data_IF_349558417086
#
_entry.id   IF_349558417086
#
_cell.length_a   1.000
_cell.length_b   1.000
_cell.length_c   1.000
_cell.angle_alpha   90.00
_cell.angle_beta   90.00
_cell.angle_gamma   90.00
#
_symmetry.space_group_name_H-M   'P 1'
#
loop_
_entity.id
_entity.type
_entity.pdbx_description
1 polymer ?
#
# COMPACT_ATOMS: atom_id res chain seq x y z
N UNK A 1 -16.23 -5.62 -3.74
CA UNK A 1 -15.36 -6.85 -4.50
C UNK A 1 -15.59 -7.79 -3.87
N UNK A 2 -16.09 -9.07 -4.95
CA UNK A 2 -16.61 -10.42 -4.50
C UNK A 2 -15.54 -11.11 -3.96
N UNK A 3 -15.94 -12.00 -2.69
CA UNK A 3 -14.52 -13.27 -2.15
C UNK A 3 -14.12 -14.07 -3.10
N UNK A 4 -13.25 -13.81 -4.22
CA UNK A 4 -12.89 -14.77 -4.96
C UNK A 4 -11.83 -14.68 -5.19
N UNK A 5 -10.39 -15.68 -5.35
CA UNK A 5 -9.36 -15.81 -5.84
C UNK A 5 -9.03 -15.52 -7.28
N UNK A 6 -8.23 -15.01 -7.65
CA UNK A 6 -7.84 -14.26 -8.78
C UNK A 6 -5.89 -15.37 -9.54
N UNK A 7 -6.25 -16.02 -10.59
CA UNK A 7 -4.63 -16.39 -10.92
C UNK A 7 -3.69 -14.94 -11.03
N UNK A 8 -3.11 -14.55 -11.21
CA UNK A 8 -1.82 -13.95 -11.82
C UNK A 8 -1.02 -14.29 -12.85
N UNK A 9 -1.16 -14.25 -14.24
CA UNK A 9 -0.61 -15.03 -15.03
C UNK A 9 0.51 -14.45 -15.33
N UNK A 10 0.76 -13.68 -14.83
CA UNK A 10 2.44 -12.93 -15.36
C UNK A 10 3.74 -13.75 -14.20
N UNK A 11 2.67 -14.08 -13.39
CA UNK A 11 3.93 -14.91 -12.56
C UNK A 11 3.66 -16.50 -12.14
N UNK A 12 2.27 -16.72 -12.61
CA UNK A 12 1.59 -18.23 -12.82
C UNK A 12 2.79 -19.11 -13.96
N UNK A 13 3.14 -20.20 -13.03
CA UNK A 13 4.69 -21.04 -13.61
C UNK A 13 3.47 -22.55 -14.34
N UNK A 14 2.37 -22.30 -14.45
CA UNK A 14 1.09 -23.28 -14.48
C UNK A 14 1.83 -24.77 -13.89
N UNK A 15 2.10 -24.95 -12.60
CA UNK A 15 2.53 -26.22 -12.10
C UNK A 15 1.39 -27.20 -11.82
N UNK A 16 0.08 -26.57 -11.48
CA UNK A 16 -1.09 -27.42 -11.22
C UNK A 16 -1.25 -27.71 -9.83
N UNK A 17 -0.38 -27.17 -9.26
CA UNK A 17 -0.53 -27.63 -7.62
C UNK A 17 -1.71 -26.95 -7.18
N UNK A 18 -2.64 -25.98 -6.94
CA UNK A 18 -4.05 -25.25 -7.54
C UNK A 18 -5.06 -25.98 -7.39
N UNK A 19 -5.21 -27.04 -8.61
CA UNK A 19 -6.08 -27.93 -9.15
C UNK A 19 -5.73 -28.88 -7.74
N UNK A 20 -5.14 -29.66 -7.68
CA UNK A 20 -5.38 -30.43 -6.52
C UNK A 20 -6.03 -30.35 -4.95
N UNK A 21 -6.10 -29.24 -4.51
CA UNK A 21 -6.56 -28.67 -3.97
C UNK A 21 -7.98 -28.22 -3.84
N UNK A 22 -8.35 -27.65 -5.05
CA UNK A 22 -9.75 -27.15 -5.19
C UNK A 22 -10.48 -28.26 -5.19
N UNK A 23 -11.45 -28.60 -4.20
CA UNK A 23 -12.62 -29.45 -3.94
C UNK A 23 -13.41 -28.86 -5.04
N UNK A 24 -13.60 -27.67 -4.95
CA UNK A 24 -15.24 -26.53 -5.77
C UNK A 24 -14.16 -27.30 -7.77
N UNK A 25 -13.52 -27.56 -7.74
CA UNK A 25 -13.11 -27.77 -9.38
C UNK A 25 -13.15 -26.02 -10.02
N UNK A 26 -13.21 -24.76 -9.25
CA UNK A 26 -13.27 -23.89 -9.64
C UNK A 26 -12.35 -23.27 -10.66
N UNK A 27 -10.79 -23.90 -10.93
CA UNK A 27 -9.74 -23.22 -11.36
C UNK A 27 -9.81 -23.39 -12.98
N UNK A 28 -9.94 -22.67 -13.77
CA UNK A 28 -10.45 -22.79 -15.01
C UNK A 28 -8.83 -21.82 -15.89
N UNK A 29 -7.67 -22.50 -16.51
CA UNK A 29 -6.92 -22.13 -16.55
C UNK A 29 -6.48 -21.34 -18.03
N UNK A 30 -7.84 -21.58 -19.28
CA UNK A 30 -8.29 -21.56 -20.18
C UNK A 30 -9.50 -20.53 -20.46
N UNK A 31 -10.06 -19.88 -18.93
CA UNK A 31 -10.59 -18.59 -19.27
C UNK A 31 -9.81 -17.99 -19.91
N UNK A 32 -11.03 -17.12 -20.87
CA UNK A 32 -10.71 -15.77 -21.78
C UNK A 32 -11.47 -14.55 -21.28
N UNK A 33 -10.87 -13.22 -21.55
CA UNK A 33 -11.48 -12.01 -21.50
C UNK A 33 -12.24 -11.99 -22.12
N UNK A 34 -13.93 -11.49 -21.35
CA UNK A 34 -14.99 -11.50 -22.14
C UNK A 34 -15.43 -10.06 -22.70
N UNK A 35 -15.93 -10.05 -23.50
CA UNK A 35 -16.30 -8.37 -23.89
C UNK A 35 -17.47 -8.29 -23.67
N UNK A 36 -17.73 -7.54 -22.74
CA UNK A 36 -19.39 -7.28 -22.76
C UNK A 36 -20.41 -5.76 -23.28
N UNK A 37 -20.68 -5.58 -23.69
CA UNK A 37 -21.69 -4.33 -24.29
C UNK A 37 -22.69 -4.32 -24.03
N UNK A 38 -22.74 -2.65 -23.26
CA UNK A 38 -24.17 -2.23 -22.38
C UNK A 38 -23.94 -1.02 -22.67
N UNK A 39 -25.64 -0.42 -22.50
CA UNK A 39 -26.49 0.83 -23.22
C UNK A 39 -26.14 1.33 -21.84
N UNK A 40 -25.81 2.78 -21.40
CA UNK A 40 -25.78 3.55 -20.31
C UNK A 40 -26.59 4.35 -20.78
N UNK A 41 -27.23 5.05 -20.01
CA UNK A 41 -27.39 6.71 -19.88
C UNK A 41 -27.05 7.82 -19.38
N UNK A 42 -25.87 7.32 -18.50
CA UNK A 42 -24.43 8.24 -17.51
C UNK A 42 -23.96 7.28 -16.95
N UNK A 43 -22.20 7.92 -17.50
CA UNK A 43 -20.83 7.50 -17.03
C UNK A 43 -20.73 8.27 -15.48
N UNK A 44 -20.20 7.73 -14.41
CA UNK A 44 -20.05 8.22 -13.46
C UNK A 44 -18.44 8.27 -13.50
N UNK A 45 -17.17 8.61 -13.26
CA UNK A 45 -15.91 8.56 -13.39
C UNK A 45 -15.44 8.62 -11.69
N UNK A 46 -14.93 7.55 -10.97
CA UNK A 46 -14.55 6.98 -9.76
C UNK A 46 -12.91 6.45 -9.19
N UNK A 47 -12.69 6.83 -10.38
CA UNK A 47 -11.16 5.35 -10.00
C UNK A 47 -10.08 5.56 -9.69
N UNK A 48 -10.40 6.98 -8.35
CA UNK A 48 -9.60 6.95 -7.43
C UNK A 48 -8.55 7.29 -7.57
N UNK A 49 -7.14 7.26 -6.51
CA UNK A 49 -5.92 7.78 -6.64
C UNK A 49 -5.20 6.98 -6.83
N UNK A 50 -3.35 7.41 -6.92
CA UNK A 50 -2.47 6.59 -6.77
C UNK A 50 -1.41 7.22 -5.57
N UNK A 51 -0.70 6.46 -5.04
CA UNK A 51 0.26 7.42 -4.36
C UNK A 51 2.02 7.66 -4.63
N UNK A 52 2.09 8.93 -4.25
CA UNK A 52 3.57 8.98 -4.63
C UNK A 52 4.39 8.09 -4.57
N UNK A 53 5.25 7.84 -5.39
CA UNK A 53 6.73 7.32 -5.74
C UNK A 53 7.68 8.25 -5.56
N UNK A 54 8.12 8.14 -4.09
CA UNK A 54 9.38 9.36 -3.69
C UNK A 54 10.72 8.14 -4.21
N UNK A 55 10.74 7.48 -4.92
CA UNK A 55 12.01 7.08 -5.47
C UNK A 55 12.90 8.13 -6.01
N UNK A 56 11.88 9.15 -6.97
CA UNK A 56 13.00 10.09 -7.36
C UNK A 56 13.41 11.03 -6.31
N UNK A 57 13.06 11.52 -5.58
CA UNK A 57 13.19 12.41 -4.06
C UNK A 57 14.82 11.41 -3.62
N UNK A 58 15.76 11.75 -3.95
CA UNK A 58 17.16 11.20 -3.29
C UNK A 58 17.60 11.33 -1.70
N UNK A 59 17.49 12.69 -2.09
CA UNK A 59 17.34 13.48 -0.32
C UNK A 59 16.58 12.72 0.48
N UNK A 60 15.61 12.00 0.34
CA UNK A 60 15.16 10.94 1.77
C UNK A 60 15.17 9.26 1.24
N UNK A 61 16.25 9.53 0.09
CA UNK A 61 16.40 7.67 -0.02
C UNK A 61 15.48 6.50 0.42
N UNK A 62 14.39 6.66 -0.21
CA UNK A 62 13.60 6.03 -0.31
C UNK A 62 13.43 4.51 -0.49
N UNK A 63 14.39 4.39 -1.70
CA UNK A 63 15.55 3.19 -2.49
C UNK A 63 16.39 2.72 -2.10
N UNK A 64 16.96 3.58 -1.59
CA UNK A 64 18.24 2.80 -0.77
C UNK A 64 18.13 2.25 0.86
N UNK A 65 17.62 2.96 1.74
CA UNK A 65 17.53 3.26 2.61
C UNK A 65 16.11 2.59 3.09
N UNK A 66 16.86 1.15 3.67
CA UNK A 66 15.63 -0.01 4.04
C UNK A 66 14.51 0.52 5.14
N UNK A 67 14.46 1.54 5.95
CA UNK A 67 13.63 1.80 7.23
C UNK A 67 13.12 3.17 6.95
N UNK A 68 13.43 3.98 5.67
CA UNK A 68 12.50 5.47 4.91
C UNK A 68 11.22 4.01 3.89
N UNK A 69 10.08 3.99 4.65
CA UNK A 69 8.70 3.69 4.30
C UNK A 69 8.07 4.75 3.90
N UNK A 70 6.78 4.50 2.86
CA UNK A 70 5.86 5.42 2.47
C UNK A 70 4.65 5.34 3.66
N UNK A 71 3.77 6.46 3.70
CA UNK A 71 2.36 6.44 4.72
C UNK A 71 1.85 5.39 4.52
N UNK A 72 1.88 4.86 2.88
CA UNK A 72 0.44 3.80 2.76
C UNK A 72 1.30 2.39 2.95
N UNK A 73 2.56 2.39 3.29
CA UNK A 73 3.29 1.10 3.17
C UNK A 73 3.27 0.71 4.74
N UNK A 74 3.18 1.71 5.62
CA UNK A 74 3.15 2.14 7.47
C UNK A 74 1.53 1.66 7.36
N UNK A 75 0.47 1.87 6.44
CA UNK A 75 -0.57 1.60 7.15
C UNK A 75 -0.89 -0.07 6.51
N UNK A 76 -0.14 -0.32 5.89
CA UNK A 76 -0.31 -2.27 5.83
C UNK A 76 0.22 -3.02 7.02
N UNK A 77 1.33 -1.99 7.80
CA UNK A 77 2.34 -2.53 8.76
C UNK A 77 1.53 -2.65 10.04
N UNK A 78 0.41 -1.46 10.25
CA UNK A 78 -0.13 -1.00 11.17
C UNK A 78 -0.95 -1.93 10.99
N UNK A 79 -1.42 -2.55 9.92
CA UNK A 79 -2.89 -3.07 9.72
C UNK A 79 -3.13 -4.47 10.52
N UNK A 80 -3.97 -4.65 11.27
CA UNK A 80 -4.05 -6.10 12.26
C UNK A 80 -4.27 -7.22 11.36
N UNK A 81 -4.98 -7.12 9.78
CA UNK A 81 -5.06 -8.08 8.79
C UNK A 81 -3.87 -7.86 8.11
N UNK A 82 -3.01 -7.07 7.70
CA UNK A 82 -1.33 -6.92 7.15
C UNK A 82 -0.44 -7.55 7.37
N UNK A 83 0.97 -7.48 6.67
CA UNK A 83 1.47 -8.50 6.67
C UNK A 83 2.65 -8.94 8.04
N UNK A 84 2.44 -7.99 8.34
CA UNK A 84 3.32 -7.76 10.30
C UNK A 84 1.89 -8.19 11.11
N UNK A 85 0.53 -8.30 10.54
CA UNK A 85 -0.91 -8.42 12.13
C UNK A 85 -0.36 -7.27 12.88
N UNK A 86 -0.08 -6.04 11.94
CA UNK A 86 -0.37 -4.96 13.16
C UNK A 86 0.60 -4.49 13.99
N UNK A 87 1.93 -4.94 13.50
CA UNK A 87 3.01 -4.47 14.19
C UNK A 87 3.47 -4.07 13.31
N UNK A 88 4.48 -2.31 14.15
CA UNK A 88 5.14 -1.50 13.15
C UNK A 88 6.69 -2.34 13.52
N UNK A 89 7.34 -2.70 12.36
CA UNK A 89 8.33 -3.62 12.50
C UNK A 89 9.57 -2.85 11.37
N UNK A 90 10.86 -2.12 11.46
CA UNK A 90 11.38 -2.05 11.04
C UNK A 90 11.88 -3.17 9.59
N UNK A 91 11.94 -2.83 8.31
CA UNK A 91 12.29 -4.04 7.64
C UNK A 91 13.78 -4.07 7.74
N UNK A 92 14.43 -3.40 7.72
CA UNK A 92 15.91 -3.88 7.95
C UNK A 92 16.14 -5.13 8.80
N UNK A 93 15.38 -5.11 9.91
CA UNK A 93 15.84 -6.23 11.05
C UNK A 93 14.69 -6.97 11.70
N UNK A 94 13.36 -6.12 10.79
CA UNK A 94 12.25 -6.72 12.15
C UNK A 94 12.23 -5.97 13.75
N UNK A 95 12.69 -5.69 14.14
CA UNK A 95 12.53 -4.66 15.26
C UNK A 95 11.83 -4.07 15.57
N UNK A 96 11.30 -3.33 16.63
CA UNK A 96 10.58 -1.99 17.19
C UNK A 96 11.16 -1.24 16.90
N UNK A 97 10.82 -0.13 16.07
CA UNK A 97 11.14 1.21 16.17
C UNK A 97 10.90 2.07 17.32
N UNK A 98 12.47 2.56 17.77
CA UNK A 98 12.41 3.05 19.20
C UNK A 98 11.92 4.99 18.98
N UNK A 99 12.24 5.70 17.60
CA UNK A 99 12.01 6.59 17.20
C UNK A 99 11.50 6.52 15.58
N UNK A 100 10.28 7.21 15.58
CA UNK A 100 9.62 7.44 14.22
C UNK A 100 9.80 8.99 13.59
N UNK A 101 9.89 9.21 12.91
CA UNK A 101 9.96 10.56 12.10
C UNK A 101 8.60 10.48 10.96
N UNK A 102 7.78 11.43 10.65
CA UNK A 102 7.19 11.57 9.85
C UNK A 102 7.77 12.47 8.68
N UNK A 103 7.68 12.67 7.40
CA UNK A 103 8.29 13.88 6.40
C UNK A 103 7.03 14.09 5.80
N UNK A 104 6.86 15.04 6.02
CA UNK A 104 5.06 16.03 5.55
C UNK A 104 5.52 16.67 3.72
N UNK A 105 4.54 16.33 3.19
CA UNK A 105 4.36 17.27 1.51
C UNK A 105 5.28 16.78 1.09
N UNK A 106 6.18 15.29 1.14
CA UNK A 106 6.53 14.35 0.10
C UNK A 106 5.89 13.87 -0.99
N UNK A 107 6.34 14.87 -2.14
CA UNK A 107 5.03 14.61 -3.38
C UNK A 107 4.00 15.88 -3.75
N UNK A 108 3.81 16.92 -2.97
CA UNK A 108 3.38 17.71 -2.80
C UNK A 108 3.74 19.06 -2.21
N UNK A 109 3.05 20.02 -2.43
CA UNK A 109 3.90 21.63 -2.85
C UNK A 109 5.36 21.67 -2.92
N UNK A 110 5.47 21.12 -4.12
CA UNK A 110 6.73 20.88 -4.54
C UNK A 110 6.66 20.96 -6.04
N UNK A 111 7.49 22.65 -6.01
CA UNK A 111 7.70 23.00 -7.18
C UNK A 111 8.67 22.06 -8.77
N UNK A 112 10.03 21.84 -7.74
CA UNK A 112 10.88 20.98 -8.68
C UNK A 112 10.22 19.63 -9.12
N UNK A 113 8.75 19.33 -9.12
CA UNK A 113 8.62 17.96 -9.01
C UNK A 113 7.37 18.19 -10.58
N UNK A 114 7.11 19.57 -10.52
CA UNK A 114 5.79 20.10 -10.54
C UNK A 114 4.39 19.68 -10.14
N UNK A 115 4.43 19.66 -8.44
CA UNK A 115 3.44 19.46 -8.17
C UNK A 115 3.09 20.45 -6.72
N UNK A 116 2.83 21.49 -7.34
CA UNK A 116 2.30 22.62 -6.46
C UNK A 116 0.98 22.74 -5.35
N UNK A 117 0.58 21.57 -5.54
CA UNK A 117 -0.89 21.16 -5.02
C UNK A 117 -0.85 20.71 -3.35
N UNK A 118 -1.66 21.07 -2.41
CA UNK A 118 -1.59 20.15 -1.50
C UNK A 118 -2.59 18.96 -1.68
N UNK A 119 -1.87 17.97 -1.20
CA UNK A 119 -2.31 16.38 -1.22
C UNK A 119 -3.79 16.13 0.05
N UNK A 120 -3.75 17.37 0.68
CA UNK A 120 -4.94 17.72 1.53
C UNK A 120 -4.88 16.17 2.81
N UNK A 121 -4.74 15.06 3.05
CA UNK A 121 -5.19 14.10 3.71
C UNK A 121 -3.60 13.88 4.43
N UNK A 122 -2.17 14.18 4.26
CA UNK A 122 -1.29 13.78 4.26
C UNK A 122 -0.82 14.00 6.24
N UNK A 123 -1.73 15.27 6.43
CA UNK A 123 -1.14 15.66 7.90
C UNK A 123 -2.18 15.30 8.84
N UNK A 124 -3.15 14.75 7.99
CA UNK A 124 -4.54 14.15 9.02
C UNK A 124 -3.55 12.54 9.47
N UNK A 125 -3.68 11.88 8.23
CA UNK A 125 -3.02 10.14 8.33
C UNK A 125 -2.19 10.23 8.96
N UNK A 126 -0.82 11.31 8.77
CA UNK A 126 0.73 11.47 9.98
C UNK A 126 0.28 10.98 10.90
N UNK A 127 -1.15 12.13 11.31
CA UNK A 127 -1.18 12.29 12.84
C UNK A 127 -2.33 11.27 13.38
N UNK A 128 -2.93 10.51 12.72
CA UNK A 128 -3.60 9.48 13.09
C UNK A 128 -2.50 8.19 13.07
N UNK A 129 -1.86 7.84 12.27
CA UNK A 129 -0.70 6.86 12.37
C UNK A 129 0.16 7.13 13.64
N UNK A 130 0.34 8.41 13.83
CA UNK A 130 0.94 8.86 15.13
C UNK A 130 0.53 8.06 16.25
N UNK A 131 -0.23 8.38 16.47
CA UNK A 131 -1.45 7.93 17.94
C UNK A 131 -0.89 6.87 17.42
N UNK A 132 -1.61 5.95 16.95
CA UNK A 132 -1.42 4.46 16.59
C UNK A 132 -0.16 3.84 17.20
N UNK A 133 0.47 4.68 16.49
CA UNK A 133 1.87 3.79 17.18
C UNK A 133 2.45 3.91 18.36
N UNK A 134 1.55 4.96 19.32
CA UNK A 134 1.87 5.29 20.55
C UNK A 134 1.30 4.45 21.34
N UNK A 135 -0.48 4.23 20.79
CA UNK A 135 -1.12 3.25 21.35
C UNK A 135 -0.98 2.12 21.56
N UNK A 136 0.32 1.54 20.22
CA UNK A 136 0.38 0.27 20.66
C UNK A 136 1.97 -0.01 21.07
N UNK A 137 2.90 1.14 20.78
CA UNK A 137 4.09 1.16 21.67
C UNK A 137 4.34 2.70 22.62
N UNK A 138 3.99 2.24 23.64
CA UNK A 138 3.93 3.59 24.45
C UNK A 138 5.35 4.14 24.64
N UNK A 139 6.55 3.76 24.19
CA UNK A 139 7.54 4.32 24.61
C UNK A 139 8.39 4.84 23.70
N UNK A 140 7.64 4.98 22.20
CA UNK A 140 8.17 5.23 20.64
C UNK A 140 8.33 6.86 20.82
N UNK A 141 9.43 7.72 20.17
CA UNK A 141 9.35 8.82 20.05
C UNK A 141 8.62 9.32 18.89
N UNK A 142 7.48 9.78 18.04
CA UNK A 142 7.07 10.05 17.36
C UNK A 142 7.56 11.63 16.76
N UNK A 143 7.97 11.98 15.86
CA UNK A 143 8.15 13.35 15.28
C UNK A 143 7.18 13.69 13.87
N UNK A 144 6.65 14.51 14.13
CA UNK A 144 5.95 15.36 12.31
C UNK A 144 6.55 16.58 12.09
#
# INVERSE_FOLDING_TARGET
VPLVARIDKDYCIDCKLCDQVCGNGAIDHDQKAERIEIEVGTIIVATGYDPYDPTEKKEYSYADAQNVITGLELERLINASGPTMGRVLKPSDGGHPKSVAFIQCVGSRDEQIHKPYCSRVCCMYAMKNAQLIIDHEPDTEVAI
#
